data_IF_063486661505
#
_entry.id   IF_063486661505
#
_cell.length_a   1.000
_cell.length_b   1.000
_cell.length_c   1.000
_cell.angle_alpha   90.00
_cell.angle_beta   90.00
_cell.angle_gamma   90.00
#
_symmetry.space_group_name_H-M   'P 1'
#
loop_
_entity.id
_entity.type
_entity.pdbx_description
1 polymer ?
#
# COMPACT_ATOMS: atom_id res chain seq x y z
N UNK A 1 -6.41 34.18 -14.27
CA UNK A 1 -5.56 33.89 -13.98
C UNK A 1 -5.84 32.89 -12.69
N UNK A 2 -5.98 31.53 -14.05
CA UNK A 2 -6.23 30.24 -12.97
C UNK A 2 -5.19 29.49 -12.34
N UNK A 3 -5.44 29.15 -10.94
CA UNK A 3 -3.38 28.60 -10.82
C UNK A 3 -4.57 27.05 -10.74
N UNK A 4 -3.39 26.54 -11.61
CA UNK A 4 -3.46 24.88 -11.60
C UNK A 4 -2.51 24.72 -10.51
N UNK A 5 -3.39 24.07 -9.56
CA UNK A 5 -2.82 23.03 -8.01
C UNK A 5 -2.58 22.49 -8.82
N UNK A 6 -0.59 21.79 -8.67
CA UNK A 6 -0.55 21.10 -8.77
C UNK A 6 -0.34 19.93 -7.85
N UNK A 7 -1.13 19.22 -7.79
CA UNK A 7 -1.59 18.26 -6.64
C UNK A 7 -0.16 17.07 -6.67
N UNK A 8 0.26 16.82 -5.62
CA UNK A 8 1.25 16.10 -5.32
C UNK A 8 0.71 14.92 -6.01
N UNK A 9 1.00 14.08 -6.93
CA UNK A 9 0.67 12.78 -8.07
C UNK A 9 1.31 11.84 -6.36
N UNK A 10 0.48 11.87 -5.44
CA UNK A 10 1.09 10.60 -4.13
C UNK A 10 0.76 9.27 -5.18
N UNK A 11 1.84 8.50 -4.97
CA UNK A 11 1.87 6.90 -5.48
C UNK A 11 0.67 5.89 -4.82
N UNK A 12 -0.04 6.41 -3.75
CA UNK A 12 -0.90 5.71 -3.31
C UNK A 12 -2.48 5.79 -4.39
N UNK A 13 -3.21 4.44 -3.88
CA UNK A 13 -4.34 4.25 -4.11
C UNK A 13 -5.75 5.50 -3.68
N UNK A 14 -6.68 5.39 -3.83
CA UNK A 14 -7.92 6.27 -3.66
C UNK A 14 -8.62 5.45 -2.32
N UNK A 15 -7.70 4.33 -1.66
CA UNK A 15 -8.11 3.91 -0.22
C UNK A 15 -7.71 4.14 1.08
N UNK A 16 -7.79 3.78 2.05
CA UNK A 16 -7.24 4.35 3.28
C UNK A 16 -5.24 4.17 3.37
N UNK A 17 -5.04 5.09 3.74
CA UNK A 17 -3.88 4.74 3.86
C UNK A 17 -3.17 4.55 4.95
N UNK A 18 -2.25 3.38 5.04
CA UNK A 18 -1.39 3.21 6.51
C UNK A 18 -0.90 3.71 6.87
N UNK A 19 -0.57 3.83 8.25
CA UNK A 19 -0.07 4.54 9.21
C UNK A 19 0.60 3.83 10.06
N UNK A 20 1.58 4.94 11.00
CA UNK A 20 2.50 3.97 11.68
C UNK A 20 1.84 3.37 12.79
N UNK A 21 0.18 3.26 12.97
CA UNK A 21 -0.24 2.75 14.48
C UNK A 21 -0.66 1.18 13.99
N UNK A 22 -0.70 1.09 12.29
CA UNK A 22 -0.76 -0.03 11.68
C UNK A 22 0.97 -0.81 11.55
N UNK A 23 1.76 -0.33 11.70
CA UNK A 23 2.90 -1.56 12.02
C UNK A 23 2.31 -2.56 12.62
N UNK A 24 2.78 -3.67 12.39
CA UNK A 24 2.36 -5.18 13.05
C UNK A 24 0.97 -5.78 12.79
N UNK A 25 0.42 -4.72 12.00
CA UNK A 25 -1.23 -5.02 11.57
C UNK A 25 -1.10 -5.88 10.21
N UNK A 26 -1.96 -6.59 10.72
CA UNK A 26 -2.74 -7.39 9.18
C UNK A 26 -4.06 -6.25 8.49
N UNK A 27 -3.43 -6.03 7.77
CA UNK A 27 -4.52 -5.19 7.03
C UNK A 27 -5.34 -6.07 5.49
N UNK A 28 -6.69 -5.62 5.52
CA UNK A 28 -6.91 -6.14 3.98
C UNK A 28 -7.05 -4.75 2.44
N UNK A 29 -6.67 -5.65 1.51
CA UNK A 29 -6.26 -5.12 0.57
C UNK A 29 -7.66 -4.60 0.02
N UNK A 30 -8.08 -3.79 -0.55
CA UNK A 30 -9.55 -3.18 -0.98
C UNK A 30 -9.42 -2.91 -2.73
N UNK A 31 -8.19 -2.61 -3.39
CA UNK A 31 -7.52 -2.50 -4.49
C UNK A 31 -8.08 -4.08 -5.37
N UNK A 32 -8.21 -3.86 -6.54
CA UNK A 32 -8.21 -5.10 -7.54
C UNK A 32 -6.96 -5.37 -7.74
N UNK A 33 -5.78 -4.58 -7.74
CA UNK A 33 -4.86 -5.50 -7.87
C UNK A 33 -4.25 -4.22 -7.52
N UNK A 34 -3.02 -4.73 -6.33
CA UNK A 34 -1.78 -4.02 -5.68
C UNK A 34 -0.63 -5.09 -5.97
N UNK A 35 0.50 -4.44 -7.09
CA UNK A 35 1.61 -4.77 -7.24
C UNK A 35 2.70 -4.85 -6.01
N UNK A 36 2.80 -6.09 -5.76
CA UNK A 36 4.11 -6.14 -4.57
C UNK A 36 5.32 -6.28 -4.95
N UNK A 37 6.18 -5.38 -5.19
CA UNK A 37 7.69 -5.21 -5.85
C UNK A 37 8.78 -6.06 -4.93
N UNK A 38 9.57 -6.56 -5.55
CA UNK A 38 10.31 -7.50 -4.98
C UNK A 38 9.92 -9.02 -5.79
N UNK A 39 8.81 -9.77 -5.25
CA UNK A 39 8.09 -10.99 -5.78
C UNK A 39 7.65 -10.60 -7.33
N UNK A 40 7.49 -9.15 -7.59
CA UNK A 40 6.35 -9.04 -8.71
C UNK A 40 5.49 -9.66 -8.68
N UNK A 41 4.86 -10.06 -7.81
CA UNK A 41 3.20 -10.24 -8.01
C UNK A 41 2.16 -9.59 -7.12
N UNK A 42 1.06 -9.70 -7.60
CA UNK A 42 0.18 -8.94 -7.49
C UNK A 42 -0.73 -9.51 -6.13
N UNK A 43 -1.26 -8.55 -5.16
CA UNK A 43 -2.46 -8.85 -4.16
C UNK A 43 -3.95 -8.45 -5.04
N UNK A 44 -4.91 -9.23 -4.93
CA UNK A 44 -6.20 -9.16 -5.18
C UNK A 44 -7.21 -8.87 -3.86
N UNK A 45 -8.18 -7.99 -4.52
CA UNK A 45 -9.29 -7.50 -3.16
C UNK A 45 -9.33 -9.00 -2.30
N UNK A 46 -9.50 -8.21 -1.11
CA UNK A 46 -9.31 -9.34 0.43
C UNK A 46 -8.45 -10.00 0.07
N UNK A 47 -7.67 -10.18 -0.26
CA UNK A 47 -5.86 -10.58 0.65
C UNK A 47 -5.78 -9.67 1.48
N UNK A 48 -4.22 -9.93 2.04
CA UNK A 48 -3.89 -9.42 3.12
C UNK A 48 -2.29 -9.52 2.84
N UNK A 49 -2.27 -8.06 4.17
CA UNK A 49 -0.70 -7.36 3.82
C UNK A 49 -0.32 -6.75 5.43
N UNK A 50 0.83 -7.56 6.04
CA UNK A 50 0.77 -6.79 7.15
C UNK A 50 2.32 -5.84 7.24
N UNK A 51 1.65 -4.71 7.82
CA UNK A 51 2.81 -3.72 7.09
C UNK A 51 4.33 -3.97 8.31
N UNK A 52 5.25 -3.39 7.77
CA UNK A 52 6.77 -3.47 8.89
C UNK A 52 6.68 -1.97 8.46
N UNK A 53 7.29 -1.42 7.26
CA UNK A 53 7.91 0.28 7.16
C UNK A 53 7.47 0.76 6.10
N UNK A 54 7.70 1.89 5.50
CA UNK A 54 7.36 2.68 5.38
C UNK A 54 8.38 3.41 4.10
N UNK A 55 8.31 4.24 3.28
CA UNK A 55 9.26 4.78 1.91
C UNK A 55 9.17 6.14 2.72
N UNK A 56 10.36 6.30 2.92
CA UNK A 56 10.89 7.81 3.58
C UNK A 56 9.51 8.58 3.87
N UNK A 57 9.67 10.18 4.18
CA UNK A 57 8.81 10.83 4.84
C UNK A 57 7.30 10.81 4.35
N UNK A 58 7.19 10.88 3.00
CA UNK A 58 5.90 10.78 2.53
C UNK A 58 5.08 9.61 2.53
N UNK A 59 5.72 8.37 2.65
CA UNK A 59 5.81 6.69 3.06
C UNK A 59 4.69 6.26 2.12
N UNK A 60 4.78 6.74 0.85
CA UNK A 60 4.21 6.36 -0.03
C UNK A 60 4.26 4.69 -0.96
N UNK A 61 5.15 3.98 -0.24
CA UNK A 61 4.99 2.97 -0.32
C UNK A 61 5.16 2.07 1.05
N UNK A 62 4.67 0.99 1.41
CA UNK A 62 4.41 0.07 2.39
C UNK A 62 5.44 -1.03 2.13
N UNK A 63 6.58 -1.27 3.23
CA UNK A 63 7.19 -2.60 2.60
C UNK A 63 6.30 -3.79 4.35
N UNK A 64 6.36 -5.15 3.77
CA UNK A 64 6.07 -5.74 4.70
C UNK A 64 5.72 -7.15 4.24
N UNK A 65 5.17 -8.51 4.65
CA UNK A 65 4.67 -9.57 4.28
C UNK A 65 3.11 -9.35 3.49
N UNK A 66 3.29 -9.71 2.53
CA UNK A 66 2.00 -10.25 1.09
C UNK A 66 1.42 -11.27 1.78
N UNK A 67 0.52 -11.94 1.99
CA UNK A 67 -0.52 -13.04 2.27
C UNK A 67 -1.44 -13.13 0.77
N UNK A 68 -1.51 -14.79 0.49
CA UNK A 68 -2.27 -15.25 -0.38
C UNK A 68 -1.41 -15.27 -1.81
N UNK A 69 -1.86 -14.61 -2.74
CA UNK A 69 -1.06 -15.11 -3.95
C UNK A 69 0.29 -14.64 -4.08
N UNK A 70 1.17 -13.97 -3.26
CA UNK A 70 2.38 -13.45 -3.20
C UNK A 70 2.75 -14.37 -1.95
N UNK A 71 2.23 -14.08 -1.03
CA UNK A 71 3.12 -15.46 0.29
C UNK A 71 5.07 -15.13 0.53
N UNK A 72 5.31 -13.47 0.07
CA UNK A 72 6.25 -12.90 0.25
C UNK A 72 6.86 -12.12 1.05
N UNK A 73 8.04 -11.30 1.53
CA UNK A 73 8.09 -9.89 1.68
C UNK A 73 7.98 -8.79 0.33
N UNK A 74 7.50 -7.66 0.17
CA UNK A 74 7.58 -6.83 -0.34
C UNK A 74 7.50 -5.12 -0.52
N UNK A 75 7.30 -4.72 -1.41
CA UNK A 75 7.27 -3.39 -1.89
C UNK A 75 5.73 -3.08 -2.48
N UNK A 76 4.88 -2.28 -1.47
CA UNK A 76 3.29 -2.23 -2.07
C UNK A 76 3.09 -0.82 -1.88
N UNK A 77 2.13 -0.14 -3.15
CA UNK A 77 2.09 1.13 -2.70
C UNK A 77 1.13 1.46 -1.60
N UNK A 78 1.07 2.46 -1.03
CA UNK A 78 0.13 2.94 -0.01
C UNK A 78 -1.23 2.91 -0.41
N UNK A 79 -2.05 3.62 0.32
CA UNK A 79 -3.42 3.50 0.08
C UNK A 79 -4.33 2.97 -0.72
N UNK A 80 -4.14 1.75 -0.41
CA UNK A 80 -4.95 0.25 -1.22
C UNK A 80 -5.57 -0.75 -0.14
N UNK A 81 -5.72 0.12 1.28
CA UNK A 81 -6.17 -1.04 2.20
C UNK A 81 -7.91 -0.67 2.74
N UNK A 82 -8.42 -1.80 3.36
CA UNK A 82 -9.77 -1.59 3.80
C UNK A 82 -10.05 -0.71 5.06
N UNK A 83 -8.96 -1.19 5.88
CA UNK A 83 -8.93 -1.07 7.17
C UNK A 83 -7.65 -0.57 7.98
N UNK A 84 -6.86 0.54 6.96
CA UNK A 84 -5.92 1.33 7.92
C UNK A 84 -6.44 2.31 8.44
#
# INVERSE_FOLDING_TARGET
>A
MLAASTGVAHAGGPYPYAGNDDIGRRLTVCANDLLVRGPNKTLLRDQTFTVQSFSGPDKEQVYGFAYGYVNDHGWGENGWFCDA
#
